data_IF_819016525451
#
_entry.id   IF_819016525451
#
_cell.length_a   1.000
_cell.length_b   1.000
_cell.length_c   1.000
_cell.angle_alpha   90.00
_cell.angle_beta   90.00
_cell.angle_gamma   90.00
#
_symmetry.space_group_name_H-M   'P 1'
#
loop_
_entity.id
_entity.type
_entity.pdbx_description
1 polymer ?
#
# COMPACT_ATOMS: atom_id res chain seq x y z
N UNK A 1 20.10 -23.31 -2.36
CA UNK A 1 18.42 -23.01 -2.84
C UNK A 1 17.04 -23.67 -1.82
N UNK A 2 17.12 -24.17 -1.31
CA UNK A 2 16.02 -24.21 0.38
C UNK A 2 15.69 -22.94 0.88
N UNK A 3 16.83 -22.29 0.72
CA UNK A 3 16.28 -20.77 2.13
C UNK A 3 14.80 -19.55 1.07
N UNK A 4 14.84 -19.92 0.03
CA UNK A 4 14.01 -19.10 -0.63
C UNK A 4 12.40 -19.79 -0.45
N UNK A 5 12.38 -21.23 -1.23
CA UNK A 5 11.40 -21.92 -0.50
C UNK A 5 10.10 -21.66 0.43
N UNK A 6 11.36 -22.01 1.35
CA UNK A 6 10.86 -21.98 3.15
C UNK A 6 10.32 -20.68 3.03
N UNK A 7 11.28 -19.69 3.25
CA UNK A 7 10.49 -18.22 3.29
C UNK A 7 9.51 -17.94 2.23
N UNK A 8 8.97 -18.51 1.73
CA UNK A 8 7.84 -18.22 0.49
C UNK A 8 6.68 -18.28 1.05
N UNK A 9 7.29 -20.20 1.70
CA UNK A 9 6.02 -20.67 2.54
C UNK A 9 5.19 -20.16 4.05
N UNK A 10 6.63 -19.48 4.36
CA UNK A 10 6.35 -18.76 5.58
C UNK A 10 5.42 -17.60 5.06
N UNK A 11 6.15 -16.66 4.44
CA UNK A 11 5.26 -15.79 3.64
C UNK A 11 4.12 -15.95 3.52
N UNK A 12 3.63 -16.90 2.81
CA UNK A 12 2.03 -17.06 2.40
C UNK A 12 1.77 -17.95 3.84
N UNK A 13 1.99 -18.82 4.70
CA UNK A 13 1.37 -18.94 5.88
C UNK A 13 1.03 -17.84 6.70
N UNK A 14 1.91 -16.88 6.61
CA UNK A 14 1.23 -15.92 8.10
C UNK A 14 0.36 -14.91 7.07
N UNK A 15 0.89 -14.42 6.09
CA UNK A 15 0.56 -13.39 4.69
C UNK A 15 -1.33 -13.40 4.47
N UNK A 16 -1.74 -14.86 4.33
CA UNK A 16 -3.06 -15.28 3.69
C UNK A 16 -3.95 -15.15 5.18
N UNK A 17 -3.99 -16.11 6.45
CA UNK A 17 -4.21 -15.16 7.32
C UNK A 17 -4.72 -14.11 7.78
N UNK A 18 -3.59 -13.29 7.96
CA UNK A 18 -3.68 -11.94 8.30
C UNK A 18 -4.16 -11.48 7.52
N UNK A 19 -4.45 -11.68 5.45
CA UNK A 19 -5.29 -10.80 5.18
C UNK A 19 -6.67 -11.50 5.07
N UNK A 20 -6.88 -12.51 5.24
CA UNK A 20 -8.24 -12.84 5.54
C UNK A 20 -9.10 -12.13 6.83
N UNK A 21 -8.22 -12.33 8.21
CA UNK A 21 -8.32 -11.67 9.17
C UNK A 21 -8.41 -9.89 8.91
N UNK A 22 -7.73 -9.28 8.28
CA UNK A 22 -7.76 -7.88 7.76
C UNK A 22 -8.84 -7.35 6.87
N UNK A 23 -10.08 -8.58 6.03
CA UNK A 23 -10.44 -8.59 5.01
C UNK A 23 -11.32 -7.41 5.31
N UNK A 24 -12.24 -7.51 6.60
CA UNK A 24 -13.43 -6.73 6.28
C UNK A 24 -12.92 -5.13 6.97
N UNK A 25 -11.92 -5.27 7.78
CA UNK A 25 -11.13 -4.19 7.74
C UNK A 25 -10.91 -2.97 6.62
N UNK A 26 -10.15 -3.52 5.93
CA UNK A 26 -9.64 -3.28 4.24
C UNK A 26 -10.73 -2.73 3.61
N UNK A 27 -11.96 -3.33 3.74
CA UNK A 27 -12.78 -3.36 2.86
C UNK A 27 -13.32 -2.25 3.45
N UNK A 28 -13.90 -1.88 4.52
CA UNK A 28 -13.92 -0.81 5.41
C UNK A 28 -13.07 0.71 4.98
N UNK A 29 -11.94 0.25 5.50
CA UNK A 29 -10.98 1.51 4.97
C UNK A 29 -11.28 2.06 4.02
N UNK A 30 -11.55 1.13 3.02
CA UNK A 30 -11.76 0.97 1.41
C UNK A 30 -12.51 2.12 1.10
N UNK A 31 -13.95 2.09 1.97
CA UNK A 31 -15.10 2.45 1.44
C UNK A 31 -14.43 4.27 2.47
N UNK A 32 -14.15 4.01 3.33
CA UNK A 32 -14.39 5.23 4.15
C UNK A 32 -12.95 6.44 2.80
N UNK A 33 -12.09 5.72 2.82
CA UNK A 33 -11.07 6.36 1.49
C UNK A 33 -12.10 6.60 0.65
N UNK A 34 -12.61 5.73 -0.14
CA UNK A 34 -13.35 6.66 -1.23
C UNK A 34 -14.54 7.20 -1.17
N UNK A 35 -15.10 7.61 0.22
CA UNK A 35 -16.34 8.88 0.92
C UNK A 35 -15.09 10.46 1.14
N UNK A 36 -14.01 10.28 1.85
CA UNK A 36 -13.38 10.95 2.76
C UNK A 36 -12.26 11.99 1.61
N UNK A 37 -11.70 10.93 0.48
CA UNK A 37 -10.93 11.35 -0.19
C UNK A 37 -11.03 11.18 -1.64
N UNK A 38 -11.85 10.50 -1.89
CA UNK A 38 -12.68 10.41 -3.49
C UNK A 38 -12.13 8.69 -3.67
N UNK A 39 -12.14 9.00 -5.16
CA UNK A 39 -11.96 7.37 -6.11
C UNK A 39 -10.55 8.38 -7.18
N UNK A 40 -9.78 6.92 -6.77
CA UNK A 40 -9.58 5.74 -6.69
C UNK A 40 -8.97 5.61 -5.04
N UNK A 41 -9.36 4.09 -4.16
CA UNK A 41 -9.48 4.02 -2.86
C UNK A 41 -8.17 3.63 -3.12
N UNK A 42 -7.36 3.10 -3.41
CA UNK A 42 -6.08 2.56 -3.33
C UNK A 42 -4.85 3.14 -4.68
N UNK A 43 -3.60 3.81 -3.76
CA UNK A 43 -2.40 4.32 -4.35
C UNK A 43 -1.78 2.96 -4.98
N UNK A 44 -1.38 3.54 -6.11
CA UNK A 44 -0.60 2.32 -6.64
C UNK A 44 0.97 3.04 -7.20
N UNK A 45 1.81 2.14 -7.30
CA UNK A 45 3.10 3.17 -7.10
C UNK A 45 4.45 1.65 -8.07
N UNK A 46 4.90 1.84 -9.15
CA UNK A 46 5.59 0.93 -9.43
C UNK A 46 7.16 1.10 -8.63
N UNK A 47 7.83 -0.23 -8.02
CA UNK A 47 8.47 0.06 -7.66
C UNK A 47 9.87 -1.38 -8.01
N UNK A 48 10.99 -1.37 -7.75
CA UNK A 48 12.33 -2.26 -8.14
C UNK A 48 12.19 -3.74 -6.97
N UNK A 49 11.25 -4.38 -7.91
CA UNK A 49 11.50 -5.66 -6.87
C UNK A 49 12.54 -6.49 -7.21
N UNK A 50 12.76 -7.60 -7.05
CA UNK A 50 13.93 -8.86 -7.13
C UNK A 50 14.39 -9.13 -8.65
N UNK A 51 15.55 -8.76 -8.72
CA UNK A 51 16.43 -8.70 -10.06
C UNK A 51 16.07 -8.00 -10.69
N UNK A 52 15.79 -7.04 -9.71
CA UNK A 52 15.27 -5.49 -10.82
C UNK A 52 14.02 -5.62 -11.60
N UNK A 53 12.91 -6.70 -11.68
CA UNK A 53 12.01 -6.78 -12.03
C UNK A 53 10.88 -5.88 -11.04
N UNK A 54 10.48 -5.01 -12.04
CA UNK A 54 9.28 -3.75 -11.39
C UNK A 54 8.02 -4.38 -10.95
N UNK A 55 7.52 -3.92 -9.62
CA UNK A 55 6.25 -4.36 -9.36
C UNK A 55 5.46 -3.43 -8.95
N UNK A 56 4.35 -3.32 -8.48
CA UNK A 56 3.11 -2.51 -8.22
C UNK A 56 2.95 -2.63 -7.10
N UNK A 57 2.96 -1.92 -6.13
CA UNK A 57 3.23 -1.48 -4.45
C UNK A 57 1.52 -0.92 -4.69
N UNK A 58 0.75 -1.57 -3.76
CA UNK A 58 -0.22 -1.05 -3.52
C UNK A 58 -0.72 -0.61 -2.10
N UNK A 59 -1.10 0.97 -2.20
CA UNK A 59 -1.64 0.91 -0.63
C UNK A 59 -2.81 1.75 -0.44
N UNK A 60 -3.40 2.16 0.51
CA UNK A 60 -4.98 3.08 0.17
C UNK A 60 -4.08 4.68 0.13
N UNK A 61 -4.77 5.54 -0.23
CA UNK A 61 -4.82 6.60 -0.93
C UNK A 61 -4.91 7.78 0.35
N UNK A 62 -3.62 8.36 0.88
CA UNK A 62 -3.98 9.23 2.04
C UNK A 62 -3.70 10.70 1.48
N UNK A 63 -3.89 11.36 0.45
CA UNK A 63 -3.71 12.59 -0.20
C UNK A 63 -5.17 13.05 -1.04
N UNK A 64 -5.46 13.97 -0.78
CA UNK A 64 -6.36 14.76 -2.40
C UNK A 64 -5.89 14.63 -3.73
N UNK A 65 -6.58 14.97 -4.21
CA UNK A 65 -6.44 15.70 -5.87
C UNK A 65 -6.67 17.20 -6.06
N UNK A 66 -7.00 17.93 -4.57
CA UNK A 66 -7.01 19.03 -4.73
C UNK A 66 -5.87 20.29 -5.14
N UNK A 67 -6.42 20.56 -6.45
CA UNK A 67 -5.57 21.61 -7.28
C UNK A 67 -6.02 23.06 -6.73
N UNK A 68 -4.69 24.03 -7.30
CA UNK A 68 -5.49 25.42 -7.29
C UNK A 68 -6.23 26.00 -8.63
N UNK A 69 -6.19 27.02 -8.70
CA UNK A 69 -6.85 27.73 -10.00
C UNK A 69 -6.16 27.31 -10.92
N UNK A 70 -4.80 27.40 -10.71
CA UNK A 70 -4.08 27.26 -12.45
C UNK A 70 -3.96 26.01 -12.56
N UNK A 71 -4.80 25.26 -12.09
CA UNK A 71 -5.00 23.37 -12.00
C UNK A 71 -3.42 22.46 -11.63
N UNK A 72 -2.73 23.31 -10.78
CA UNK A 72 -1.52 22.78 -10.13
C UNK A 72 -2.24 21.44 -8.87
N UNK A 73 -1.03 20.80 -8.34
CA UNK A 73 -1.37 19.81 -7.14
C UNK A 73 -1.16 21.03 -6.27
N UNK A 74 -1.96 21.17 -5.10
CA UNK A 74 -2.01 21.81 -4.10
C UNK A 74 -0.43 21.17 -3.12
N UNK A 75 0.12 21.81 -2.29
CA UNK A 75 1.11 21.18 -1.65
C UNK A 75 0.35 20.58 -0.55
N UNK A 76 1.70 19.27 -0.60
CA UNK A 76 1.54 18.17 0.63
C UNK A 76 0.54 18.50 1.47
N UNK A 77 0.92 19.27 1.93
CA UNK A 77 0.11 19.60 3.32
C UNK A 77 -1.25 19.88 3.55
N UNK A 78 -1.64 20.64 2.49
CA UNK A 78 -3.04 21.14 2.19
C UNK A 78 -3.50 20.18 1.67
N UNK A 79 -3.21 18.92 0.92
CA UNK A 79 -3.63 17.69 0.42
C UNK A 79 -3.77 16.24 1.32
N UNK A 80 -3.15 16.87 3.03
CA UNK A 80 -3.16 15.77 3.54
C UNK A 80 -4.31 16.21 4.71
N UNK A 81 -5.36 15.53 4.97
CA UNK A 81 -5.93 15.49 5.76
C UNK A 81 -6.29 14.89 7.01
N UNK A 82 -6.97 15.26 7.88
CA UNK A 82 -7.17 14.36 9.11
C UNK A 82 -7.12 12.89 9.58
N UNK A 83 -8.11 12.19 8.26
CA UNK A 83 -7.82 10.91 8.27
C UNK A 83 -6.71 10.16 7.57
N UNK A 84 -6.29 10.62 6.27
CA UNK A 84 -5.10 10.32 5.91
C UNK A 84 -3.81 10.61 6.92
N UNK A 85 -3.34 11.88 7.86
CA UNK A 85 -2.74 11.74 8.43
C UNK A 85 -3.11 10.28 9.75
N UNK A 86 -4.04 9.66 10.21
CA UNK A 86 -4.34 8.75 10.77
C UNK A 86 -4.01 7.59 10.04
N UNK A 87 -4.26 7.56 9.23
CA UNK A 87 -4.02 6.08 8.50
C UNK A 87 -2.51 5.76 8.52
N UNK A 88 -2.28 6.89 7.74
CA UNK A 88 -0.49 7.44 7.92
C UNK A 88 0.49 6.97 9.63
N UNK A 89 -0.40 7.60 10.30
CA UNK A 89 0.13 7.22 11.61
C UNK A 89 0.04 6.24 12.78
N UNK A 90 -1.00 5.13 11.44
CA UNK A 90 -1.75 3.93 12.43
C UNK A 90 -0.80 2.50 11.38
N UNK A 91 -0.04 3.50 10.17
CA UNK A 91 -0.09 2.09 8.93
C UNK A 91 -0.72 1.83 8.01
N UNK A 92 -1.94 1.81 8.67
CA UNK A 92 -3.09 0.95 7.96
C UNK A 92 -3.31 1.41 6.52
N UNK A 93 -2.56 2.30 6.11
CA UNK A 93 -2.47 2.94 4.80
C UNK A 93 -1.65 1.68 3.73
N UNK A 94 -0.92 0.69 4.63
CA UNK A 94 0.03 0.17 4.23
C UNK A 94 -0.48 -1.60 4.11
N UNK A 95 -1.30 -1.72 4.43
CA UNK A 95 -1.97 -3.29 4.84
C UNK A 95 -2.53 -3.64 3.17
N UNK A 96 -2.75 -2.74 2.66
CA UNK A 96 -2.85 -3.15 1.08
C UNK A 96 -1.38 -4.03 0.35
N UNK A 97 -0.79 -4.06 1.14
CA UNK A 97 0.47 -4.48 0.67
C UNK A 97 0.67 -5.77 1.16
N UNK A 98 0.28 -6.30 1.53
CA UNK A 98 -0.38 -7.85 2.08
C UNK A 98 -0.37 -8.54 0.92
N UNK A 99 -1.46 -8.08 -0.05
CA UNK A 99 -1.38 -8.63 -1.43
C UNK A 99 -0.39 -8.92 -2.59
N UNK A 100 1.03 -8.00 -2.15
CA UNK A 100 1.96 -8.32 -2.63
C UNK A 100 2.79 -8.70 -2.34
N UNK A 101 2.78 -9.39 -1.04
CA UNK A 101 3.39 -10.37 -0.45
C UNK A 101 2.97 -11.67 -0.84
N UNK A 102 1.26 -11.39 -1.09
CA UNK A 102 0.54 -13.10 -1.58
C UNK A 102 1.25 -13.15 -3.18
N UNK A 103 0.99 -12.21 -4.12
CA UNK A 103 1.38 -12.17 -5.32
C UNK A 103 2.99 -12.58 -5.27
N UNK A 104 3.63 -12.35 -4.66
CA UNK A 104 5.39 -12.92 -4.16
C UNK A 104 6.06 -12.05 -4.92
N UNK A 105 5.64 -10.76 -5.05
CA UNK A 105 6.07 -9.64 -5.34
C UNK A 105 7.27 -9.23 -4.33
N UNK A 106 6.88 -9.46 -3.04
CA UNK A 106 7.52 -9.00 -1.58
C UNK A 106 7.60 -10.14 -0.92
N UNK A 107 8.37 -9.79 0.44
CA UNK A 107 8.41 -11.03 1.88
C UNK A 107 8.43 -9.89 2.63
N UNK A 108 7.64 -10.42 3.99
CA UNK A 108 7.01 -10.38 4.79
C UNK A 108 8.22 -9.34 6.00
N UNK A 109 9.50 -9.85 5.43
CA UNK A 109 10.82 -9.77 6.32
C UNK A 109 11.45 -9.57 5.28
N UNK A 110 11.63 -8.51 4.84
CA UNK A 110 13.12 -8.06 3.53
C UNK A 110 13.64 -6.55 3.52
N UNK A 111 14.20 -6.28 2.78
CA UNK A 111 14.61 -4.85 2.20
C UNK A 111 13.50 -4.45 2.02
N UNK A 112 13.48 -2.95 2.45
CA UNK A 112 11.78 -2.08 1.77
C UNK A 112 12.51 -1.50 0.34
N UNK A 113 11.75 -1.63 -0.83
CA UNK A 113 11.60 -1.71 -2.18
C UNK A 113 11.68 -0.21 -2.22
N UNK A 114 13.27 0.55 -2.91
CA UNK A 114 13.19 2.03 -3.22
C UNK A 114 12.84 2.93 -3.82
N UNK A 115 12.56 3.98 -4.81
CA UNK A 115 11.77 4.66 -5.85
C UNK A 115 12.92 3.82 -6.82
N UNK A 116 12.36 4.21 -7.94
CA UNK A 116 12.69 4.46 -9.16
C UNK A 116 13.96 5.36 -9.65
N UNK A 117 15.12 5.41 -9.70
CA UNK A 117 15.41 6.80 -10.00
C UNK A 117 15.71 6.49 -11.69
#
# INVERSE_FOLDING_TARGET
MCRLRSKRLFDIAVSLPATIIAAPLLWGLALFVRLKLGAPAFFRQARPGLHGKTFTLYKFRTMTDTKDENGNLLPDEKRLTPFGKFLRATSLDELPELWNVLKGDMSIVGPRPLLMQ
#
